data_IF_829504945285
#
_entry.id   IF_829504945285
#
_cell.length_a   1.000
_cell.length_b   1.000
_cell.length_c   1.000
_cell.angle_alpha   90.00
_cell.angle_beta   90.00
_cell.angle_gamma   90.00
#
_symmetry.space_group_name_H-M   'P 1'
#
loop_
_entity.id
_entity.type
_entity.pdbx_description
1 polymer ?
#
# COMPACT_ATOMS: atom_id res chain seq x y z
N UNK A 1 10.55 -16.16 10.53
CA UNK A 1 9.91 -15.62 11.30
C UNK A 1 8.11 -15.62 10.87
N UNK A 2 6.80 -15.64 11.26
CA UNK A 2 5.84 -15.38 10.88
C UNK A 2 4.85 -14.28 11.19
N UNK A 3 4.46 -13.40 10.91
CA UNK A 3 3.79 -12.46 11.25
C UNK A 3 1.91 -12.79 10.41
N UNK A 4 0.69 -12.39 11.14
CA UNK A 4 -0.02 -12.31 11.31
C UNK A 4 -0.84 -10.73 10.82
N UNK A 5 -1.78 -10.99 10.15
CA UNK A 5 -2.15 -9.51 9.42
C UNK A 5 -3.54 -9.80 10.11
N UNK A 6 -4.14 -8.79 11.35
CA UNK A 6 -5.48 -8.38 11.81
C UNK A 6 -6.36 -7.54 11.32
N UNK A 7 -6.27 -7.16 10.17
CA UNK A 7 -6.92 -5.15 9.42
C UNK A 7 -7.88 -5.22 10.34
N UNK A 8 -8.33 -5.17 11.20
CA UNK A 8 -9.76 -4.96 12.02
C UNK A 8 -10.54 -3.54 11.48
N UNK A 9 -9.69 -2.65 11.53
CA UNK A 9 -9.61 -1.25 10.37
C UNK A 9 -9.44 -0.79 9.08
N UNK A 10 -9.01 -1.87 8.53
CA UNK A 10 -8.35 -1.84 7.32
C UNK A 10 -6.89 -2.21 7.09
N UNK A 11 -6.56 -1.81 6.03
CA UNK A 11 -4.72 -1.94 5.28
C UNK A 11 -4.66 -0.80 4.35
N UNK A 12 -4.28 0.22 4.29
CA UNK A 12 -3.38 0.69 4.07
C UNK A 12 -1.56 0.82 4.00
N UNK A 13 -1.14 1.61 3.02
CA UNK A 13 0.58 1.49 2.82
C UNK A 13 1.40 1.74 3.93
N UNK A 14 1.12 3.30 4.21
CA UNK A 14 1.38 3.83 5.98
C UNK A 14 0.64 3.26 6.87
N UNK A 15 -0.36 2.31 7.15
CA UNK A 15 -0.75 1.55 8.12
C UNK A 15 0.11 0.19 8.23
N UNK A 16 0.12 -0.45 7.18
CA UNK A 16 1.43 -1.56 6.76
C UNK A 16 2.59 -0.78 7.73
N UNK A 17 3.33 0.12 6.66
CA UNK A 17 4.38 0.95 7.58
C UNK A 17 4.52 0.52 8.95
N UNK A 18 3.75 1.65 9.71
CA UNK A 18 3.49 2.21 10.76
C UNK A 18 3.34 1.08 11.76
N UNK A 19 2.02 -0.46 11.39
CA UNK A 19 2.06 -1.02 12.39
C UNK A 19 3.28 -2.27 12.44
N UNK A 20 4.27 -2.13 11.66
CA UNK A 20 5.63 -2.92 11.43
C UNK A 20 6.61 -2.40 12.28
N UNK A 21 6.75 -1.01 11.93
CA UNK A 21 7.33 0.08 12.89
C UNK A 21 7.02 0.61 14.22
N UNK A 22 5.98 0.19 14.55
CA UNK A 22 5.60 0.17 16.15
C UNK A 22 6.07 -1.32 17.20
N UNK A 23 6.19 -2.55 16.21
CA UNK A 23 7.34 -3.34 16.42
C UNK A 23 8.81 -3.44 16.49
N UNK A 24 8.99 -2.86 15.64
CA UNK A 24 9.68 -2.51 15.13
C UNK A 24 10.96 -1.06 14.76
N UNK A 25 10.86 -0.15 15.62
CA UNK A 25 10.85 1.19 15.39
C UNK A 25 12.70 1.67 14.85
N UNK A 26 13.41 0.77 15.56
CA UNK A 26 14.60 0.59 14.98
C UNK A 26 14.79 0.91 13.48
N UNK A 27 14.01 0.50 13.30
CA UNK A 27 14.17 0.09 11.21
C UNK A 27 13.75 1.63 10.74
N UNK A 28 13.15 2.40 11.40
CA UNK A 28 12.39 3.69 11.25
C UNK A 28 13.43 4.53 10.28
N UNK A 29 14.69 4.73 10.42
CA UNK A 29 16.03 5.17 10.13
C UNK A 29 16.20 4.69 8.50
N UNK A 30 16.65 3.59 8.34
CA UNK A 30 16.89 2.44 7.36
C UNK A 30 15.95 2.64 6.59
N UNK A 31 14.84 2.35 6.45
CA UNK A 31 13.58 2.49 5.80
C UNK A 31 13.51 4.24 4.70
N UNK A 32 13.31 4.94 6.26
CA UNK A 32 13.36 6.56 5.56
C UNK A 32 14.62 6.56 4.47
N UNK A 33 16.09 6.28 4.70
CA UNK A 33 17.38 6.36 4.00
C UNK A 33 17.03 5.22 2.46
N UNK A 34 16.28 3.80 2.63
CA UNK A 34 15.83 3.67 1.59
C UNK A 34 14.85 4.29 0.32
N UNK A 35 13.61 4.92 1.21
CA UNK A 35 12.67 5.78 0.34
C UNK A 35 13.42 7.29 -0.43
N UNK A 36 14.40 7.38 0.60
CA UNK A 36 15.50 8.77 0.05
C UNK A 36 15.97 8.12 -1.43
N UNK A 37 16.66 6.86 -0.72
CA UNK A 37 17.59 6.53 -2.14
C UNK A 37 16.48 5.64 -3.71
N UNK A 38 15.80 5.66 -3.18
CA UNK A 38 14.32 5.60 -4.63
C UNK A 38 14.10 6.43 -5.66
N UNK A 39 13.94 7.90 -4.87
CA UNK A 39 14.34 9.22 -5.17
C UNK A 39 13.10 10.43 -4.88
N UNK A 40 12.63 9.84 -3.63
CA UNK A 40 12.18 10.65 -2.81
C UNK A 40 12.53 12.37 -2.67
N UNK A 41 12.04 13.35 -3.13
CA UNK A 41 13.09 14.45 -2.67
C UNK A 41 13.20 15.38 -1.54
N UNK A 42 13.85 15.84 -0.91
CA UNK A 42 14.24 16.36 0.71
C UNK A 42 12.93 16.96 0.98
N UNK A 43 12.35 17.23 0.38
CA UNK A 43 10.85 18.30 0.76
C UNK A 43 9.72 17.91 1.23
N UNK A 44 9.63 16.68 0.60
CA UNK A 44 8.86 15.67 0.96
C UNK A 44 9.37 15.34 2.72
N UNK A 45 8.10 15.51 3.76
CA UNK A 45 8.13 15.25 5.18
C UNK A 45 8.08 13.65 5.25
N UNK A 46 9.19 12.63 5.54
CA UNK A 46 8.77 11.75 6.00
C UNK A 46 8.62 11.36 7.54
N UNK A 47 7.64 11.26 8.07
CA UNK A 47 7.66 11.42 10.39
C UNK A 47 6.41 9.86 10.09
N UNK A 48 6.71 9.43 11.59
CA UNK A 48 6.50 8.34 12.25
C UNK A 48 6.43 8.97 14.09
N UNK A 49 4.61 8.89 13.89
CA UNK A 49 4.52 9.78 15.34
C UNK A 49 3.37 8.65 15.94
N UNK A 50 3.47 8.96 17.50
CA UNK A 50 2.26 7.85 17.96
C UNK A 50 0.76 8.48 17.81
N UNK A 51 0.15 7.64 17.52
CA UNK A 51 -1.35 8.08 17.21
C UNK A 51 -2.43 7.05 18.45
N UNK A 52 -3.51 7.74 18.03
CA UNK A 52 -4.22 7.29 19.18
C UNK A 52 -5.79 7.48 18.20
N UNK A 53 -6.79 5.87 18.37
CA UNK A 53 -7.93 6.39 17.93
C UNK A 53 -8.73 5.49 18.99
N UNK A 54 -9.69 6.24 19.83
CA UNK A 54 -10.41 5.80 20.81
C UNK A 54 -9.50 5.14 21.99
N UNK A 55 -9.45 3.73 22.22
CA UNK A 55 -8.61 2.91 23.61
C UNK A 55 -7.56 2.22 22.49
N UNK A 56 -7.30 2.59 21.24
CA UNK A 56 -6.58 1.90 21.15
C UNK A 56 -5.27 2.76 20.87
N UNK A 57 -3.90 2.20 20.57
CA UNK A 57 -2.64 3.50 20.61
C UNK A 57 -1.90 2.33 19.75
N UNK A 58 -1.30 3.41 18.76
CA UNK A 58 -0.12 2.76 17.81
C UNK A 58 0.55 3.65 18.00
N UNK A 59 1.52 4.00 16.01
CA UNK A 59 1.92 4.80 15.34
C UNK A 59 1.24 5.08 14.19
N UNK A 60 1.76 6.07 13.82
CA UNK A 60 1.56 6.68 12.22
C UNK A 60 2.25 6.99 11.86
N UNK A 61 1.95 6.73 10.36
CA UNK A 61 3.52 6.83 9.46
C UNK A 61 2.77 8.03 8.44
N UNK A 62 3.30 9.14 8.17
CA UNK A 62 2.95 9.98 7.36
C UNK A 62 4.08 10.68 6.51
N UNK A 63 3.16 11.10 4.95
CA UNK A 63 4.00 11.59 3.85
C UNK A 63 3.62 12.98 3.29
N UNK A 64 4.59 14.39 4.10
CA UNK A 64 4.07 15.51 3.74
C UNK A 64 4.39 16.14 2.77
N UNK A 65 3.54 16.44 1.93
CA UNK A 65 3.90 16.91 0.79
C UNK A 65 4.27 18.69 0.72
N UNK A 66 4.77 18.76 1.55
CA UNK A 66 4.87 20.58 1.79
C UNK A 66 5.64 21.17 0.84
N UNK A 67 4.77 21.99 -0.38
CA UNK A 67 5.28 22.79 -1.11
C UNK A 67 4.65 22.15 -2.89
N UNK A 68 4.56 20.60 -2.53
CA UNK A 68 4.21 20.19 -3.93
C UNK A 68 3.25 20.00 -4.59
N UNK A 69 3.02 21.39 -5.21
CA UNK A 69 0.92 21.66 -5.04
C UNK A 69 0.43 21.44 -6.44
N UNK A 70 1.60 20.37 -7.00
CA UNK A 70 0.47 19.46 -8.69
C UNK A 70 0.65 18.41 -8.66
N UNK A 71 -0.62 17.94 -8.58
CA UNK A 71 -0.77 16.24 -8.68
C UNK A 71 -0.43 15.98 -10.06
N UNK A 72 0.99 15.83 -10.23
CA UNK A 72 1.27 14.80 -11.38
C UNK A 72 0.88 13.87 -11.55
N UNK A 73 0.02 13.28 -12.76
CA UNK A 73 0.51 11.92 -13.11
C UNK A 73 1.56 11.51 -13.48
N UNK A 74 2.13 10.50 -12.76
CA UNK A 74 3.28 9.69 -13.08
C UNK A 74 2.60 8.47 -13.99
N UNK A 75 3.33 8.43 -14.89
CA UNK A 75 3.32 7.38 -15.61
C UNK A 75 4.04 6.22 -14.89
N UNK A 76 3.65 4.65 -15.16
CA UNK A 76 4.14 3.88 -14.32
C UNK A 76 5.86 2.97 -14.71
N UNK A 77 5.80 3.69 -16.23
CA UNK A 77 7.24 3.49 -17.04
C UNK A 77 8.21 4.07 -16.38
N UNK A 78 7.72 5.80 -15.59
CA UNK A 78 8.76 7.09 -15.15
C UNK A 78 9.10 6.25 -13.81
N UNK A 79 7.92 5.54 -12.78
CA UNK A 79 8.31 4.98 -11.43
C UNK A 79 9.46 3.59 -11.81
N UNK A 80 8.85 2.93 -13.07
CA UNK A 80 9.46 1.60 -13.34
C UNK A 80 11.05 1.76 -13.31
N UNK A 81 11.60 3.39 -14.33
CA UNK A 81 12.79 3.52 -14.62
C UNK A 81 13.71 4.31 -13.64
N UNK A 82 12.76 4.87 -12.97
CA UNK A 82 13.37 5.82 -11.41
C UNK A 82 13.70 4.62 -10.26
N UNK A 83 13.01 3.87 -9.90
CA UNK A 83 13.54 2.98 -8.67
C UNK A 83 14.63 1.56 -9.69
N UNK A 84 14.51 1.29 -10.92
CA UNK A 84 15.30 0.17 -11.84
C UNK A 84 16.80 1.45 -11.59
N UNK A 85 16.80 2.46 -11.79
CA UNK A 85 17.93 3.35 -11.43
C UNK A 85 18.42 3.93 -10.57
N UNK A 86 17.68 3.39 -9.59
CA UNK A 86 18.01 4.14 -8.04
C UNK A 86 19.32 2.93 -7.10
N UNK A 87 19.94 3.46 -6.25
CA UNK A 87 20.59 2.85 -5.59
C UNK A 87 20.06 2.12 -4.72
N UNK A 88 18.53 1.61 -4.37
CA UNK A 88 18.09 0.43 -3.47
C UNK A 88 19.13 -0.27 -3.57
N UNK A 89 18.76 -1.49 -2.18
CA UNK A 89 19.01 -2.79 -2.38
C UNK A 89 18.17 -3.47 -3.14
N UNK A 90 19.30 -5.03 -3.95
CA UNK A 90 18.00 -4.58 -5.21
C UNK A 90 17.38 -5.86 -4.90
N UNK A 91 17.14 -6.65 -3.30
CA UNK A 91 16.01 -7.52 -3.11
C UNK A 91 15.10 -6.25 -2.56
N UNK A 92 15.15 -4.80 -2.39
CA UNK A 92 14.32 -4.20 -1.99
C UNK A 92 13.57 -3.34 -3.41
N UNK A 93 14.35 -3.08 -4.09
CA UNK A 93 14.22 -2.87 -5.40
C UNK A 93 13.33 -3.56 -6.67
N UNK A 94 13.52 -4.69 -6.05
CA UNK A 94 12.30 -5.79 -6.74
C UNK A 94 11.59 -6.05 -6.25
N UNK A 95 11.13 -6.37 -4.68
CA UNK A 95 9.36 -6.44 -3.89
C UNK A 95 9.23 -4.72 -4.55
N UNK A 96 9.69 -3.79 -4.51
CA UNK A 96 8.77 -2.36 -4.69
C UNK A 96 8.18 -2.78 -6.13
N UNK A 97 9.36 -2.78 -7.38
CA UNK A 97 9.01 -3.34 -8.44
C UNK A 97 7.90 -3.97 -8.82
N UNK A 98 7.52 -5.13 -8.00
CA UNK A 98 6.71 -6.10 -8.23
C UNK A 98 5.46 -5.95 -7.65
N UNK A 99 5.53 -4.91 -6.47
CA UNK A 99 4.04 -4.62 -6.03
C UNK A 99 3.09 -3.15 -6.74
N UNK A 100 4.23 -2.66 -7.62
CA UNK A 100 4.26 -1.59 -8.48
C UNK A 100 3.41 -2.21 -9.70
N UNK A 101 3.98 -3.43 -10.27
CA UNK A 101 3.55 -4.09 -10.99
C UNK A 101 2.16 -4.87 -11.05
N UNK A 102 1.93 -5.19 -9.37
CA UNK A 102 0.56 -5.52 -9.85
C UNK A 102 -0.35 -4.31 -9.78
N UNK A 103 -0.27 -3.41 -9.06
CA UNK A 103 -0.86 -2.11 -8.92
C UNK A 103 -1.82 -1.92 -10.40
N UNK A 104 -0.41 -1.50 -11.48
CA UNK A 104 -0.28 -1.16 -12.51
C UNK A 104 -1.54 -2.12 -13.55
N UNK A 105 -0.98 -3.55 -13.49
CA UNK A 105 -1.55 -4.22 -13.86
C UNK A 105 -3.16 -4.63 -13.46
N UNK A 106 -3.55 -3.88 -12.11
CA UNK A 106 -5.14 -4.16 -12.05
C UNK A 106 -5.72 -2.82 -12.65
N UNK A 107 -5.12 -1.93 -12.74
CA UNK A 107 -5.37 -0.56 -13.35
C UNK A 107 -5.61 -0.64 -15.01
N UNK A 108 -4.44 -1.10 -15.53
CA UNK A 108 -4.48 -1.44 -16.57
C UNK A 108 -5.55 -2.67 -17.06
N UNK A 109 -6.40 -3.30 -16.15
CA UNK A 109 -7.60 -4.26 -16.43
C UNK A 109 -8.60 -3.34 -16.31
N UNK A 110 -8.95 -2.75 -15.52
CA UNK A 110 -9.51 -1.57 -15.02
C UNK A 110 -10.49 -0.85 -16.26
N UNK A 111 -8.99 0.26 -16.67
CA UNK A 111 -9.00 1.14 -17.99
C UNK A 111 -8.95 0.70 -19.10
N UNK A 112 -8.28 -0.78 -19.59
CA UNK A 112 -8.51 -1.36 -20.77
C UNK A 112 -7.10 -0.47 -21.25
N UNK A 113 -6.34 -0.56 -21.17
CA UNK A 113 -5.16 0.44 -21.44
C UNK A 113 -3.81 -1.07 -21.46
N UNK A 114 -2.31 -0.75 -22.08
CA UNK A 114 -1.46 -1.27 -21.60
C UNK A 114 -0.89 -1.07 -20.18
N UNK A 115 -0.03 -1.75 -19.09
CA UNK A 115 0.33 -1.92 -18.04
C UNK A 115 1.79 -0.08 -18.29
N UNK A 116 2.43 -0.46 -19.63
CA UNK A 116 2.86 0.87 -19.51
C UNK A 116 2.51 2.50 -19.74
N UNK A 117 1.38 2.39 -20.08
CA UNK A 117 0.36 3.33 -20.52
C UNK A 117 -0.05 3.75 -19.06
N UNK A 118 -0.46 3.22 -18.33
CA UNK A 118 -1.11 3.15 -16.79
C UNK A 118 -0.51 4.58 -16.00
N UNK A 119 -1.10 5.70 -16.38
CA UNK A 119 -0.52 6.56 -15.05
C UNK A 119 -1.34 6.61 -14.17
N UNK A 120 -0.81 6.73 -12.67
CA UNK A 120 -1.23 6.59 -11.20
C UNK A 120 -1.90 7.95 -11.25
N UNK A 121 -3.34 8.02 -10.46
CA UNK A 121 -3.76 9.15 -10.55
C UNK A 121 -4.29 9.69 -8.89
N UNK A 122 -4.78 8.34 -8.30
CA UNK A 122 -5.31 8.75 -6.77
C UNK A 122 -4.27 8.28 -6.04
N UNK A 123 -2.98 7.63 -6.58
CA UNK A 123 -2.00 7.33 -5.74
C UNK A 123 -0.81 8.79 -5.81
N UNK A 124 -0.82 9.21 -5.00
CA UNK A 124 0.17 10.41 -4.74
C UNK A 124 1.40 9.84 -4.99
N UNK A 125 1.77 10.66 -6.09
CA UNK A 125 3.56 10.62 -6.48
C UNK A 125 4.02 9.99 -5.85
N UNK A 126 4.19 10.81 -4.75
CA UNK A 126 5.47 10.53 -3.35
C UNK A 126 5.04 9.74 -2.63
N UNK A 127 3.96 10.06 -1.69
CA UNK A 127 2.80 8.93 -0.62
C UNK A 127 2.74 7.83 -1.01
N UNK A 128 2.31 7.41 -2.52
CA UNK A 128 2.32 5.81 -2.76
C UNK A 128 4.03 5.28 -2.97
N UNK A 129 4.86 6.60 -3.63
CA UNK A 129 6.27 5.75 -3.69
C UNK A 129 6.88 5.68 -2.22
N UNK A 130 6.58 6.40 -1.20
CA UNK A 130 7.15 6.23 0.17
C UNK A 130 6.59 4.89 0.73
N UNK A 131 4.87 4.64 0.79
CA UNK A 131 4.29 3.21 0.83
C UNK A 131 5.09 2.29 0.42
N UNK A 132 5.29 2.03 -0.71
CA UNK A 132 5.41 1.05 -1.57
C UNK A 132 6.70 0.30 -1.29
N UNK A 133 7.64 1.79 -1.41
CA UNK A 133 9.35 1.52 -1.09
C UNK A 133 9.69 0.70 0.69
N UNK A 134 8.95 1.92 1.60
CA UNK A 134 9.09 1.79 2.86
C UNK A 134 8.22 -0.28 2.97
N UNK A 135 7.29 -0.24 2.99
CA UNK A 135 6.60 -1.47 3.02
C UNK A 135 7.77 -2.76 2.30
N UNK A 136 8.12 -2.48 0.94
CA UNK A 136 9.57 -3.43 0.37
C UNK A 136 10.40 -3.85 1.27
N UNK A 137 11.20 -2.72 2.05
CA UNK A 137 11.96 -2.37 2.56
C UNK A 137 11.59 -3.42 3.84
N UNK A 138 10.56 -2.70 4.34
CA UNK A 138 10.03 -3.60 6.19
C UNK A 138 10.00 -5.05 5.67
N UNK A 139 9.19 -5.36 3.89
CA UNK A 139 8.68 -6.90 4.18
C UNK A 139 9.91 -7.82 3.84
N UNK A 140 11.06 -6.71 3.43
CA UNK A 140 13.06 -7.71 2.83
C UNK A 140 13.12 -8.27 4.20
N UNK A 141 13.10 -7.11 5.19
CA UNK A 141 13.96 -6.83 6.56
C UNK A 141 13.30 -8.38 7.15
N UNK A 142 11.49 -8.28 7.42
CA UNK A 142 11.28 -9.22 8.37
C UNK A 142 11.68 -10.54 7.66
N UNK A 143 11.70 -10.91 6.35
CA UNK A 143 11.76 -12.09 5.25
C UNK A 143 10.50 -13.36 6.27
N UNK A 144 9.06 -12.50 6.13
CA UNK A 144 8.73 -13.46 7.22
C UNK A 144 7.57 -14.33 6.50
N UNK A 145 6.66 -15.50 6.64
CA UNK A 145 5.86 -16.09 6.31
C UNK A 145 4.92 -15.77 6.62
N UNK A 146 3.95 -15.19 6.17
CA UNK A 146 2.55 -14.11 6.39
C UNK A 146 1.07 -15.04 6.46
N UNK A 147 0.36 -14.48 7.22
CA UNK A 147 -0.90 -14.71 7.08
C UNK A 147 -2.17 -13.62 7.76
N UNK A 148 -3.02 -13.60 7.17
CA UNK A 148 -4.55 -12.77 7.88
C UNK A 148 -5.37 -13.14 7.91
N UNK A 149 -5.80 -12.62 8.54
CA UNK A 149 -7.57 -12.87 8.91
C UNK A 149 -8.80 -12.75 7.58
N UNK A 150 -9.74 -12.59 8.02
CA UNK A 150 -10.89 -11.82 6.48
C UNK A 150 -11.18 -10.22 6.32
N UNK A 151 -10.87 -10.14 5.67
CA UNK A 151 -10.56 -8.77 5.12
C UNK A 151 -11.90 -7.75 5.33
N UNK A 152 -11.90 -6.74 6.09
CA UNK A 152 -13.24 -5.21 6.07
C UNK A 152 -13.35 -5.40 4.58
N UNK A 153 -14.72 -5.72 3.73
CA UNK A 153 -15.05 -5.18 2.75
C UNK A 153 -15.18 -3.81 2.91
N UNK A 154 -15.44 -3.13 3.58
CA UNK A 154 -16.54 -1.68 3.27
C UNK A 154 -17.58 -1.15 2.60
N UNK A 155 -18.01 -0.82 2.68
CA UNK A 155 -19.09 0.11 1.78
C UNK A 155 -19.75 1.51 1.24
N UNK A 156 -19.97 1.51 0.17
CA UNK A 156 -19.94 3.04 -0.01
C UNK A 156 -19.42 3.44 -1.38
N UNK A 157 -19.32 4.59 -1.34
CA UNK A 157 -18.82 4.98 -2.53
C UNK A 157 -17.57 5.81 -2.28
N UNK A 158 -16.32 6.51 -3.00
CA UNK A 158 -15.51 7.13 -2.21
C UNK A 158 -15.35 8.46 -4.32
N UNK A 159 -14.69 9.56 -3.84
CA UNK A 159 -14.49 10.41 -5.26
C UNK A 159 -13.49 10.39 -5.47
N UNK A 160 -12.85 10.14 -6.61
CA UNK A 160 -11.37 9.55 -7.15
C UNK A 160 -11.31 10.75 -8.19
N UNK A 161 -10.34 10.50 -9.32
CA UNK A 161 -10.06 11.33 -10.31
C UNK A 161 -10.66 10.50 -11.29
N UNK A 162 -11.12 9.47 -11.31
CA UNK A 162 -11.62 8.64 -11.98
C UNK A 162 -13.52 8.87 -12.22
N UNK A 163 -14.05 9.97 -10.75
CA UNK A 163 -15.25 10.40 -10.72
C UNK A 163 -15.64 8.93 -9.36
N UNK A 164 -16.86 8.98 -9.19
CA UNK A 164 -17.67 8.54 -8.27
C UNK A 164 -17.50 6.47 -8.17
N UNK A 165 -16.78 5.88 -7.83
CA UNK A 165 -16.38 4.55 -7.27
C UNK A 165 -17.08 4.05 -6.47
N UNK A 166 -17.46 3.05 -7.06
CA UNK A 166 -17.77 1.74 -5.46
C UNK A 166 -16.89 1.24 -4.49
N UNK A 167 -16.93 1.08 -3.46
CA UNK A 167 -15.95 0.72 -2.21
C UNK A 167 -16.18 -0.84 -2.23
N UNK A 168 -15.18 -1.22 -2.52
CA UNK A 168 -13.87 -1.31 -2.58
C UNK A 168 -13.80 -0.99 -4.28
N UNK A 169 -12.78 -0.25 -4.46
CA UNK A 169 -12.49 0.77 -5.96
C UNK A 169 -12.13 -0.51 -7.25
N UNK A 170 -12.41 -0.53 -7.90
CA UNK A 170 -12.43 -1.59 -9.25
C UNK A 170 -10.46 -2.31 -9.35
N UNK A 171 -9.94 -1.92 -9.40
CA UNK A 171 -8.35 -1.95 -8.90
C UNK A 171 -8.18 -2.41 -7.45
N UNK A 172 -8.52 -1.84 -6.73
CA UNK A 172 -8.58 -2.61 -5.48
C UNK A 172 -9.28 -4.00 -5.77
N UNK A 173 -10.62 -4.34 -5.99
CA UNK A 173 -11.29 -5.60 -6.05
C UNK A 173 -10.39 -6.73 -7.27
N UNK A 174 -9.62 -6.21 -7.98
CA UNK A 174 -8.92 -6.91 -8.65
C UNK A 174 -7.95 -7.46 -8.25
N UNK A 175 -6.89 -6.50 -7.59
CA UNK A 175 -5.79 -7.16 -6.29
C UNK A 175 -6.13 -7.90 -5.24
N UNK A 176 -6.95 -7.97 -5.11
CA UNK A 176 -7.45 -8.94 -3.89
C UNK A 176 -8.63 -10.25 -4.12
N UNK A 177 -8.19 -10.52 -5.61
CA UNK A 177 -9.51 -11.27 -6.02
C UNK A 177 -8.80 -13.00 -5.44
N UNK A 178 -9.42 -13.78 -4.70
CA UNK A 178 -9.18 -14.80 -4.06
C UNK A 178 -9.62 -14.35 -2.32
N UNK A 179 -9.04 -13.51 -2.78
CA UNK A 179 -9.45 -13.03 -0.85
C UNK A 179 -10.67 -13.25 -0.13
N UNK A 180 -10.99 -13.71 1.41
CA UNK A 180 -12.12 -14.21 2.44
C UNK A 180 -12.44 -12.33 2.82
N UNK A 181 -13.56 -12.06 2.87
CA UNK A 181 -14.14 -10.59 3.16
C UNK A 181 -14.65 -10.94 4.54
N UNK A 182 -15.26 -10.21 5.65
CA UNK A 182 -15.91 -9.89 6.12
C UNK A 182 -16.87 -8.44 6.27
N UNK A 183 -18.31 -8.52 5.85
CA UNK A 183 -18.86 -6.94 6.13
C UNK A 183 -19.11 -6.51 7.24
N UNK A 184 -17.91 -5.34 7.36
CA UNK A 184 -18.14 -4.73 8.93
C UNK A 184 -19.01 -4.03 9.65
N UNK A 185 -19.89 -3.90 8.73
CA UNK A 185 -21.01 -2.80 9.04
C UNK A 185 -20.77 -1.13 8.65
N UNK A 186 -19.96 -0.45 8.52
CA UNK A 186 -19.43 0.50 8.44
C UNK A 186 -19.00 1.09 6.89
N UNK A 187 -19.41 2.33 6.77
CA UNK A 187 -19.12 3.42 5.62
C UNK A 187 -18.00 3.31 5.15
N UNK A 188 -17.08 3.70 4.10
CA UNK A 188 -16.28 4.23 3.33
C UNK A 188 -14.97 2.96 3.38
N UNK A 189 -13.88 3.77 2.89
CA UNK A 189 -12.46 2.97 1.96
C UNK A 189 -12.33 1.77 3.28
N UNK A 190 -11.69 0.66 3.07
CA UNK A 190 -10.94 0.39 4.33
C UNK A 190 -9.56 -0.31 3.53
N UNK A 191 -9.21 -1.15 2.54
CA UNK A 191 -8.62 -1.36 2.14
C UNK A 191 -7.87 -0.45 0.79
N UNK A 192 -6.90 0.61 0.97
CA UNK A 192 -6.61 1.26 -0.49
C UNK A 192 -6.33 0.39 -0.96
N UNK A 193 -5.56 1.26 -2.80
CA UNK A 193 -5.29 0.27 -3.92
C UNK A 193 -3.39 0.14 -3.23
N UNK A 194 -2.82 0.59 -2.75
CA UNK A 194 -1.59 0.30 -2.31
C UNK A 194 -1.58 -0.63 -1.15
N UNK A 195 -2.67 -0.39 -0.24
CA UNK A 195 -2.66 -2.03 0.66
C UNK A 195 -3.20 -2.81 0.06
N UNK A 196 -4.02 -3.28 -0.76
CA UNK A 196 -4.11 -4.11 -1.48
C UNK A 196 -3.01 -4.80 -2.69
N UNK A 197 -2.32 -4.04 -3.08
CA UNK A 197 -1.25 -4.40 -3.52
C UNK A 197 -0.17 -5.12 -3.14
N UNK A 198 -0.31 -4.39 -1.57
CA UNK A 198 1.23 -4.90 -0.99
C UNK A 198 0.43 -6.46 -0.39
N UNK A 199 -0.95 -6.74 0.00
CA UNK A 199 -1.49 -7.51 0.37
C UNK A 199 -1.09 -9.03 -0.87
N UNK A 200 -1.51 -8.46 -2.20
CA UNK A 200 -1.29 -9.63 -3.18
C UNK A 200 -0.31 -9.60 -3.51
N UNK A 201 1.05 -8.53 -2.98
CA UNK A 201 2.29 -9.43 -3.52
C UNK A 201 2.76 -10.20 -1.95
N UNK A 202 2.07 -10.10 -0.90
CA UNK A 202 2.44 -10.79 0.11
C UNK A 202 1.87 -12.61 0.19
N UNK A 203 1.10 -12.52 -0.52
CA UNK A 203 -0.23 -13.68 -1.02
C UNK A 203 -0.12 -14.40 0.56
N UNK A 204 -1.02 -13.94 1.51
CA UNK A 204 -0.98 -14.51 3.07
C UNK A 204 -1.73 -15.19 2.92
N UNK A 205 -1.65 -16.83 3.96
CA UNK A 205 -2.31 -17.64 4.03
C UNK A 205 -3.84 -16.97 4.70
N UNK A 206 -5.01 -17.30 4.23
CA UNK A 206 -5.72 -16.61 5.21
C UNK A 206 -6.26 -17.86 6.68
N UNK A 207 -6.58 -17.41 7.36
CA UNK A 207 -7.37 -18.06 8.59
C UNK A 207 -8.68 -17.90 8.94
N UNK A 208 -9.27 -18.43 8.98
CA UNK A 208 -10.64 -18.36 9.64
C UNK A 208 -11.88 -19.26 8.73
N UNK A 209 -12.59 -19.80 9.74
CA UNK A 209 -13.50 -20.31 8.83
C UNK A 209 -14.68 -19.23 9.04
N UNK A 210 -14.68 -18.56 8.42
CA UNK A 210 -16.56 -17.39 8.04
C UNK A 210 -17.09 -17.72 7.17
N UNK A 211 -18.11 -17.30 6.66
CA UNK A 211 -18.64 -17.37 5.44
C UNK A 211 -18.21 -16.48 4.64
N UNK A 212 -17.10 -16.65 4.11
CA UNK A 212 -16.30 -15.42 3.34
C UNK A 212 -16.79 -15.31 2.05
N UNK A 213 -17.40 -14.49 1.11
CA UNK A 213 -17.19 -14.23 0.32
C UNK A 213 -16.56 -14.01 -0.44
N UNK A 214 -16.20 -14.94 -1.55
CA UNK A 214 -15.34 -14.17 -2.66
C UNK A 214 -15.62 -12.69 -3.61
N UNK A 215 -15.33 -12.09 -3.37
CA UNK A 215 -15.65 -10.53 -4.46
C UNK A 215 -15.95 -11.31 -6.20
#
# INVERSE_FOLDING_TARGET
MRVHLDPIGGVAGDMFIAAILDAKPEWYGDMCAAIRIAGLPQEVGLSLLPHSDFALTGMRFNVDELGVHEHHHTLFSKIRNMLSGSGLDPQVRQIALDIFCLLAEAEAAVHGKSVEAISFHEVGEWDSIADIVGAAFLIDKLSASWTVSALPLGRGRVETSHGVLPVPTPATVKLLEGFSFDDDGLDGERITPTGAAILAYLKPQQTGAGQAGKL
#
